data_IF_287324491657
#
_entry.id   IF_287324491657
#
_cell.length_a   1.000
_cell.length_b   1.000
_cell.length_c   1.000
_cell.angle_alpha   90.00
_cell.angle_beta   90.00
_cell.angle_gamma   90.00
#
_symmetry.space_group_name_H-M   'P 1'
#
loop_
_entity.id
_entity.type
_entity.pdbx_description
1 polymer ?
#
# COMPACT_ATOMS: atom_id res chain seq x y z
N UNK A 1 -10.58 18.20 1.20
CA UNK A 1 -10.69 19.18 -0.16
C UNK A 1 -9.11 18.45 -0.56
N UNK A 2 -9.22 18.05 -2.06
CA UNK A 2 -8.25 17.34 -2.81
C UNK A 2 -6.83 17.96 -2.85
N UNK A 3 -5.59 16.97 -3.46
CA UNK A 3 -4.72 17.41 -3.91
C UNK A 3 -4.80 16.45 -5.19
N UNK A 4 -5.09 16.75 -6.66
CA UNK A 4 -4.87 16.44 -7.56
C UNK A 4 -3.46 16.30 -8.21
N UNK A 5 -3.69 15.31 -9.35
CA UNK A 5 -2.37 15.19 -10.17
C UNK A 5 -2.24 16.21 -11.96
N UNK A 6 -3.44 16.50 -11.73
CA UNK A 6 -3.71 17.39 -12.63
C UNK A 6 -4.51 18.19 -12.69
N UNK A 7 -4.51 19.59 -12.92
CA UNK A 7 -4.67 20.65 -12.64
C UNK A 7 -5.72 21.54 -12.37
N UNK A 8 -6.96 20.76 -12.22
CA UNK A 8 -8.64 20.68 -12.43
C UNK A 8 -9.05 21.61 -10.74
N UNK A 9 -9.58 22.53 -10.36
CA UNK A 9 -10.11 23.16 -9.32
C UNK A 9 -11.05 22.71 -8.17
N UNK A 10 -11.40 21.32 -8.88
CA UNK A 10 -12.80 20.50 -8.19
C UNK A 10 -12.32 19.05 -8.53
N UNK A 11 -12.81 18.53 -7.71
CA UNK A 11 -12.42 16.87 -7.51
C UNK A 11 -14.05 16.10 -7.42
N UNK A 12 -14.46 15.60 -8.39
CA UNK A 12 -15.70 14.65 -7.56
C UNK A 12 -15.64 13.29 -7.08
N UNK A 13 -16.41 13.22 -5.82
CA UNK A 13 -16.26 11.86 -5.49
C UNK A 13 -17.36 11.40 -5.34
N UNK A 14 -17.73 9.90 -6.20
CA UNK A 14 -18.84 9.16 -5.96
C UNK A 14 -18.26 7.91 -5.03
N UNK A 15 -19.40 7.76 -4.04
CA UNK A 15 -19.22 6.27 -3.18
C UNK A 15 -20.14 6.11 -3.07
N UNK A 16 -19.99 4.45 -3.13
CA UNK A 16 -21.06 3.52 -2.92
C UNK A 16 -20.76 3.15 -1.57
N UNK A 17 -21.29 3.41 -0.32
CA UNK A 17 -20.76 2.34 1.01
C UNK A 17 -21.97 0.92 1.07
N UNK A 18 -20.69 0.50 1.98
CA UNK A 18 -21.22 -1.39 2.15
C UNK A 18 -22.28 -1.22 2.29
N UNK A 19 -23.08 -0.40 2.54
CA UNK A 19 -25.23 -0.58 3.64
C UNK A 19 -25.95 0.00 1.68
N UNK A 20 -25.66 0.51 1.02
CA UNK A 20 -25.47 0.75 -0.09
C UNK A 20 -26.11 2.26 -0.08
N UNK A 21 -25.76 3.35 0.76
CA UNK A 21 -25.63 4.96 0.83
C UNK A 21 -24.67 5.31 -0.30
N UNK A 22 -25.43 6.21 -0.95
CA UNK A 22 -24.84 6.71 -1.85
C UNK A 22 -24.31 8.09 -1.46
N UNK A 23 -22.86 8.75 -2.06
CA UNK A 23 -22.31 10.03 -1.34
C UNK A 23 -21.83 10.77 -3.12
N UNK A 24 -22.37 11.48 -3.24
CA UNK A 24 -22.20 12.41 -4.42
C UNK A 24 -21.78 13.82 -3.85
N UNK A 25 -20.27 14.22 -4.31
CA UNK A 25 -19.67 15.68 -3.71
C UNK A 25 -18.65 15.82 -4.66
N UNK A 26 -18.73 17.43 -4.57
CA UNK A 26 -17.57 18.21 -5.24
C UNK A 26 -16.91 18.70 -4.32
N UNK A 27 -15.44 18.30 -4.38
CA UNK A 27 -14.50 18.92 -3.45
C UNK A 27 -13.71 19.51 -3.93
N UNK A 28 -13.19 20.88 -3.11
CA UNK A 28 -12.14 21.75 -3.88
C UNK A 28 -10.63 21.03 -3.76
N UNK A 29 -10.29 21.59 -5.18
CA UNK A 29 -8.67 20.71 -5.67
C UNK A 29 -7.79 21.47 -5.89
N UNK A 30 -6.56 21.31 -5.29
CA UNK A 30 -5.31 22.00 -6.23
C UNK A 30 -4.74 23.41 -5.70
N UNK A 31 -5.44 23.41 -4.61
CA UNK A 31 -6.04 25.36 -3.71
C UNK A 31 -4.63 25.09 -2.82
N UNK A 32 -3.47 25.99 -2.96
CA UNK A 32 -2.07 26.20 -2.04
C UNK A 32 -2.47 26.77 -1.27
N UNK A 33 -3.59 27.12 -0.68
CA UNK A 33 -3.51 28.18 0.31
C UNK A 33 -4.20 27.01 1.25
N UNK A 34 -5.35 25.98 1.08
CA UNK A 34 -5.77 25.08 1.39
C UNK A 34 -5.05 24.22 2.58
N UNK A 35 -3.51 23.34 1.29
CA UNK A 35 -2.59 23.20 1.80
C UNK A 35 -1.48 23.72 2.74
N UNK A 36 -1.03 24.77 2.58
CA UNK A 36 -0.77 25.96 3.59
C UNK A 36 -1.24 25.94 4.87
N UNK A 37 -2.26 25.21 4.59
CA UNK A 37 -3.09 25.97 6.47
C UNK A 37 -3.93 24.11 6.61
N UNK A 38 -3.39 23.37 5.75
CA UNK A 38 -3.72 22.17 6.27
C UNK A 38 -3.48 21.26 7.53
N UNK A 39 -3.87 20.74 8.57
CA UNK A 39 -3.65 20.21 9.97
C UNK A 39 -3.80 18.65 9.54
N UNK A 40 -3.30 18.02 8.48
CA UNK A 40 -2.93 16.65 7.41
C UNK A 40 -3.03 16.75 6.44
N UNK A 41 -2.16 16.08 6.14
CA UNK A 41 -1.58 15.57 4.43
C UNK A 41 -2.12 13.87 4.24
N UNK A 42 -3.09 13.95 4.02
CA UNK A 42 -3.23 12.34 3.95
C UNK A 42 -3.05 11.62 1.97
N UNK A 43 -2.08 11.02 1.98
CA UNK A 43 -1.30 10.56 1.04
C UNK A 43 -2.02 8.77 0.67
N UNK A 44 -2.86 8.89 -0.25
CA UNK A 44 -3.50 7.53 -0.41
C UNK A 44 -3.19 7.34 -2.09
N UNK A 45 -2.09 7.18 -3.09
CA UNK A 45 -0.96 7.25 -3.93
C UNK A 45 -0.97 5.05 -3.72
N UNK A 46 -0.50 5.15 -5.70
CA UNK A 46 0.21 4.17 -5.64
C UNK A 46 1.37 3.90 -5.01
N UNK A 47 2.23 3.37 -4.36
CA UNK A 47 3.68 3.17 -3.45
C UNK A 47 4.62 4.46 -4.66
N UNK A 48 5.01 3.90 -5.90
CA UNK A 48 5.84 4.26 -6.43
C UNK A 48 5.45 5.86 -6.78
N UNK A 49 3.84 6.38 -6.68
CA UNK A 49 4.14 7.32 -6.67
C UNK A 49 4.18 8.27 -5.64
N UNK A 50 4.19 7.96 -4.44
CA UNK A 50 3.90 8.66 -3.24
C UNK A 50 5.58 9.90 -3.22
N UNK A 51 6.35 9.13 -3.28
CA UNK A 51 7.73 10.09 -2.64
C UNK A 51 7.59 11.17 -3.47
N UNK A 52 7.37 11.32 -4.85
CA UNK A 52 7.49 12.80 -5.83
C UNK A 52 6.41 13.46 -5.64
N UNK A 53 5.25 13.12 -5.04
CA UNK A 53 4.48 14.04 -4.31
C UNK A 53 4.61 14.40 -3.85
N UNK A 54 4.93 13.69 -2.63
CA UNK A 54 5.05 14.30 -0.91
C UNK A 54 6.36 15.69 -0.95
N UNK A 55 7.28 15.11 -1.79
CA UNK A 55 8.65 15.85 -1.71
C UNK A 55 8.13 17.35 -3.04
N UNK A 56 7.20 17.09 -3.95
CA UNK A 56 6.66 18.13 -4.31
C UNK A 56 5.73 19.23 -3.52
N UNK A 57 5.14 18.67 -2.69
CA UNK A 57 3.88 19.49 -1.65
C UNK A 57 4.61 20.21 -0.38
N UNK A 58 5.55 19.50 0.33
CA UNK A 58 6.18 19.57 1.25
C UNK A 58 6.95 20.86 1.86
N UNK A 59 7.19 21.74 0.33
CA UNK A 59 7.30 23.33 0.35
C UNK A 59 6.18 24.00 0.86
N UNK A 60 5.30 23.45 0.83
CA UNK A 60 3.82 24.69 1.14
C UNK A 60 3.30 24.34 2.03
N UNK A 61 3.42 22.61 2.89
CA UNK A 61 2.85 22.02 3.44
C UNK A 61 3.80 22.74 4.98
N UNK A 62 2.94 23.26 6.27
CA UNK A 62 3.32 23.47 7.35
C UNK A 62 5.01 22.49 7.77
N UNK A 63 4.95 22.48 8.15
CA UNK A 63 6.70 21.65 8.89
C UNK A 63 6.12 20.92 9.93
N UNK A 64 5.15 21.88 10.91
CA UNK A 64 4.26 20.51 12.07
C UNK A 64 2.87 20.08 11.43
N UNK A 65 2.57 19.97 10.14
CA UNK A 65 1.37 19.35 9.63
C UNK A 65 1.98 17.85 9.39
N UNK A 66 1.31 16.74 10.46
CA UNK A 66 1.77 15.49 10.23
C UNK A 66 1.24 15.18 8.71
N UNK A 67 1.91 14.31 7.92
CA UNK A 67 1.91 13.65 6.74
C UNK A 67 1.55 12.05 7.24
N UNK A 68 0.31 11.29 6.78
CA UNK A 68 -0.22 10.06 6.80
C UNK A 68 -0.23 9.17 5.53
N UNK A 69 0.97 8.41 5.74
CA UNK A 69 1.22 7.85 3.91
C UNK A 69 0.57 6.52 4.44
N UNK A 70 -0.77 5.90 3.24
CA UNK A 70 -1.74 4.46 3.42
C UNK A 70 -1.12 4.26 2.05
N UNK A 71 -0.49 3.36 1.31
CA UNK A 71 -0.13 2.16 0.83
C UNK A 71 0.00 1.08 0.37
N UNK A 72 0.05 0.04 -0.05
CA UNK A 72 0.80 -1.12 -0.22
C UNK A 72 2.20 -1.41 -0.23
N UNK A 73 2.84 -1.87 0.71
CA UNK A 73 4.14 -2.28 0.41
C UNK A 73 5.24 -1.32 1.26
N UNK A 74 6.48 -1.16 1.01
CA UNK A 74 7.60 -0.78 2.12
C UNK A 74 8.59 0.26 1.44
N UNK A 75 9.28 0.96 1.54
CA UNK A 75 10.21 1.60 0.85
C UNK A 75 10.10 3.02 0.71
N UNK A 76 8.91 3.80 0.65
CA UNK A 76 8.74 5.05 0.70
C UNK A 76 9.16 6.44 1.95
N UNK A 77 8.84 5.29 3.49
CA UNK A 77 9.68 5.96 4.11
C UNK A 77 11.31 6.42 4.49
N UNK A 78 12.08 5.36 3.35
CA UNK A 78 13.24 5.28 3.77
C UNK A 78 13.71 6.54 2.12
N UNK A 79 12.67 6.89 1.60
CA UNK A 79 13.01 7.51 0.16
C UNK A 79 12.67 8.97 0.70
N UNK A 80 11.57 9.02 2.07
CA UNK A 80 11.38 10.71 2.29
C UNK A 80 12.28 11.24 4.25
N UNK A 81 13.14 10.49 4.06
CA UNK A 81 14.24 10.82 5.29
C UNK A 81 14.55 11.87 5.06
N UNK A 82 14.56 12.89 4.35
CA UNK A 82 15.12 14.77 4.65
C UNK A 82 13.56 15.33 4.46
N UNK A 83 12.53 14.82 4.88
CA UNK A 83 11.09 15.15 4.66
C UNK A 83 10.91 16.06 6.46
N UNK A 84 10.62 17.04 6.72
CA UNK A 84 10.63 18.07 7.94
C UNK A 84 9.38 17.31 8.73
N UNK A 85 8.48 17.46 8.14
CA UNK A 85 7.39 16.80 8.62
C UNK A 85 6.89 15.67 9.23
N UNK A 86 6.26 15.09 10.24
CA UNK A 86 6.06 14.66 10.74
C UNK A 86 5.32 13.53 9.71
N UNK A 87 6.15 12.19 9.88
CA UNK A 87 5.67 11.17 8.92
C UNK A 87 5.09 9.98 9.60
N UNK A 88 3.83 9.68 9.07
CA UNK A 88 3.34 8.33 10.17
C UNK A 88 2.72 7.62 8.78
N UNK A 89 2.64 6.45 8.87
CA UNK A 89 2.78 5.35 8.20
C UNK A 89 0.67 4.41 8.05
N UNK A 90 0.22 4.24 7.71
CA UNK A 90 -1.22 3.75 8.08
C UNK A 90 -0.95 2.28 7.00
N UNK A 91 -1.74 0.98 7.49
CA UNK A 91 -1.98 0.36 6.65
C UNK A 91 -3.92 -0.04 7.06
N UNK A 92 -4.68 -0.47 5.93
CA UNK A 92 -6.09 -0.72 5.53
C UNK A 92 -6.38 -2.22 5.70
N UNK A 93 -7.24 -2.72 6.11
CA UNK A 93 -8.16 -3.64 5.07
C UNK A 93 -9.21 -3.63 4.66
N UNK A 94 -10.00 -2.12 4.89
CA UNK A 94 -10.66 -1.81 4.03
C UNK A 94 -10.60 -2.44 2.29
N UNK A 95 -11.75 -2.93 1.88
CA UNK A 95 -11.73 -3.04 0.60
C UNK A 95 -12.64 -2.53 -0.15
N UNK A 96 -11.99 -1.77 -1.17
CA UNK A 96 -12.60 -0.98 -2.56
C UNK A 96 -12.74 -1.37 -3.74
N UNK A 97 -13.62 -1.16 -4.55
CA UNK A 97 -13.62 -1.26 -6.55
C UNK A 97 -14.16 0.27 -6.64
N UNK A 98 -12.94 0.35 -8.03
CA UNK A 98 -13.61 1.40 -8.87
C UNK A 98 -14.29 0.37 -10.56
N UNK A 99 -15.58 1.68 -10.48
CA UNK A 99 -16.15 0.98 -11.46
C UNK A 99 -16.37 2.29 -12.12
N UNK A 100 -15.58 2.66 -13.22
CA UNK A 100 -15.92 4.19 -13.92
C UNK A 100 -15.08 4.89 -13.12
N UNK A 101 -16.64 6.21 -12.89
CA UNK A 101 -16.13 7.20 -11.80
C UNK A 101 -16.48 7.09 -10.56
N UNK A 102 -16.93 5.61 -10.24
CA UNK A 102 -18.06 5.72 -9.21
C UNK A 102 -16.82 4.41 -7.88
N UNK A 103 -16.56 4.94 -6.93
CA UNK A 103 -15.99 3.87 -6.11
C UNK A 103 -17.11 3.27 -5.12
N UNK A 104 -16.74 1.87 -4.95
CA UNK A 104 -17.61 0.66 -4.64
C UNK A 104 -17.25 0.03 -2.87
N UNK A 105 -17.53 0.60 -1.80
CA UNK A 105 -16.50 0.25 -0.62
C UNK A 105 -17.46 -0.96 0.00
N UNK A 106 -16.61 -2.18 -0.78
CA UNK A 106 -17.54 -3.88 -0.30
C UNK A 106 -17.16 -4.22 0.54
N UNK A 107 -16.53 -4.14 1.70
CA UNK A 107 -16.22 -4.41 3.13
C UNK A 107 -15.43 -3.81 3.76
N UNK A 108 -15.68 -3.23 4.95
CA UNK A 108 -15.20 -2.86 6.27
C UNK A 108 -13.55 -3.33 6.51
N UNK A 109 -12.56 -2.92 7.13
CA UNK A 109 -11.66 -3.19 7.39
C UNK A 109 -11.27 -2.55 8.88
N UNK A 110 -9.70 -2.55 9.11
CA UNK A 110 -9.18 -2.32 10.24
C UNK A 110 -8.37 -1.42 9.64
N UNK A 111 -8.17 -0.14 9.71
CA UNK A 111 -7.16 0.90 10.12
C UNK A 111 -6.17 1.07 11.00
N UNK A 112 -4.63 0.81 10.65
CA UNK A 112 -3.89 1.06 11.95
C UNK A 112 -2.81 2.32 11.16
N UNK A 113 -2.63 2.91 12.20
CA UNK A 113 -1.72 4.34 12.54
C UNK A 113 -0.69 4.28 13.04
N UNK A 114 0.61 4.85 12.92
CA UNK A 114 1.56 4.99 13.65
C UNK A 114 2.83 6.11 13.20
N UNK A 115 3.67 5.85 13.93
CA UNK A 115 4.63 7.01 13.86
C UNK A 115 5.71 5.92 12.57
N UNK A 116 6.15 6.49 11.46
CA UNK A 116 6.93 6.19 10.62
C UNK A 116 8.50 5.71 10.93
N UNK A 117 9.17 6.90 11.76
CA UNK A 117 10.27 6.98 12.20
C UNK A 117 10.19 7.54 14.06
N UNK A 118 11.57 7.19 14.22
CA UNK A 118 11.51 7.24 15.49
C UNK A 118 11.57 8.62 16.22
N UNK A 119 11.49 9.64 15.75
CA UNK A 119 11.57 11.37 16.05
C UNK A 119 10.42 11.73 15.44
N UNK A 120 9.61 10.95 14.93
CA UNK A 120 7.94 11.45 14.61
C UNK A 120 6.71 11.54 15.49
N UNK A 121 6.98 11.01 16.65
CA UNK A 121 6.27 11.43 18.04
C UNK A 121 5.15 10.70 17.87
N UNK A 122 4.12 11.42 18.90
CA UNK A 122 2.85 10.72 19.11
C UNK A 122 1.51 11.40 18.43
N UNK A 123 1.14 11.14 17.38
CA UNK A 123 -0.09 11.64 16.46
C UNK A 123 -1.07 10.66 17.06
N UNK A 124 -1.65 10.40 18.06
CA UNK A 124 -2.84 9.19 17.94
C UNK A 124 -3.96 9.96 18.19
N UNK A 125 -3.97 11.00 18.14
CA UNK A 125 -5.31 11.44 18.76
C UNK A 125 -5.73 11.51 17.15
N UNK A 126 -5.02 11.34 16.12
CA UNK A 126 -5.51 11.37 14.37
C UNK A 126 -6.36 9.85 14.20
N UNK A 127 -5.79 8.87 15.14
CA UNK A 127 -7.25 8.03 15.13
C UNK A 127 -8.25 8.18 15.73
N UNK A 128 -8.89 8.57 16.31
CA UNK A 128 -9.63 9.29 17.04
C UNK A 128 -10.48 10.09 16.00
N UNK A 129 -9.45 11.30 15.46
CA UNK A 129 -10.67 11.69 14.61
C UNK A 129 -10.68 11.09 12.95
N UNK A 130 -9.98 10.55 12.74
CA UNK A 130 -10.22 9.17 11.58
C UNK A 130 -11.35 8.05 11.83
N UNK A 131 -11.22 7.60 12.79
CA UNK A 131 -12.78 6.55 13.41
C UNK A 131 -13.75 7.38 13.17
N UNK A 132 -14.29 8.55 13.47
CA UNK A 132 -15.42 9.59 13.26
C UNK A 132 -16.00 9.05 11.57
N UNK A 133 -15.16 8.55 10.52
CA UNK A 133 -15.27 8.55 9.00
C UNK A 133 -14.79 7.14 8.91
N UNK A 134 -13.86 6.48 9.84
CA UNK A 134 -13.39 5.29 9.07
C UNK A 134 -14.12 4.30 10.73
N UNK A 135 -14.41 3.28 10.24
CA UNK A 135 -14.68 2.31 11.31
C UNK A 135 -13.12 1.72 11.75
N UNK A 136 -13.08 1.18 13.24
CA UNK A 136 -11.90 0.68 13.39
C UNK A 136 -10.96 1.43 12.87
N UNK A 137 -10.18 2.30 13.64
CA UNK A 137 -8.45 3.12 13.11
C UNK A 137 -8.00 2.77 14.81
N UNK A 138 -6.78 2.48 14.61
CA UNK A 138 -6.14 2.39 16.05
C UNK A 138 -4.56 2.56 15.26
N UNK A 139 -4.41 3.54 17.14
CA UNK A 139 -2.70 3.71 16.74
C UNK A 139 -1.62 2.75 17.64
N UNK A 140 -0.77 2.47 16.77
CA UNK A 140 0.04 1.89 16.99
C UNK A 140 1.52 2.40 17.23
N UNK A 141 2.28 2.17 18.14
CA UNK A 141 3.49 3.24 18.54
C UNK A 141 4.61 1.86 17.69
N UNK A 142 4.61 1.04 17.16
CA UNK A 142 5.14 -0.11 16.34
C UNK A 142 4.30 -0.53 15.41
N UNK A 143 4.22 0.28 14.14
CA UNK A 143 3.54 0.41 13.29
C UNK A 143 4.55 -0.46 12.26
N UNK A 144 5.51 -0.53 12.25
CA UNK A 144 6.59 -1.80 11.91
C UNK A 144 6.56 -2.52 11.32
N UNK A 145 5.61 -3.38 12.63
CA UNK A 145 5.75 -4.59 12.92
C UNK A 145 4.11 -4.72 12.25
N UNK A 146 3.80 -4.41 12.02
CA UNK A 146 2.12 -4.31 11.49
C UNK A 146 2.66 -3.89 9.64
N UNK A 147 3.46 -3.04 9.37
CA UNK A 147 3.90 -3.05 7.63
C UNK A 147 4.22 -4.14 7.52
N UNK A 148 5.19 -4.93 8.13
CA UNK A 148 5.89 -6.32 7.70
C UNK A 148 5.34 -7.53 7.92
N UNK A 149 4.20 -7.25 8.16
CA UNK A 149 3.12 -8.74 8.27
C UNK A 149 2.38 -8.18 7.02
N UNK A 150 1.63 -7.28 7.00
CA UNK A 150 0.84 -7.14 5.56
C UNK A 150 1.84 -7.55 4.60
N UNK A 151 3.44 -6.84 4.68
CA UNK A 151 4.33 -6.97 3.75
C UNK A 151 4.10 -8.13 2.89
N UNK A 152 4.45 -9.39 4.18
CA UNK A 152 4.51 -10.65 4.18
C UNK A 152 3.26 -11.40 3.17
N UNK A 153 2.14 -10.78 3.28
CA UNK A 153 1.03 -11.30 2.61
C UNK A 153 1.08 -10.55 1.18
N UNK A 154 1.29 -9.58 1.00
CA UNK A 154 1.76 -8.74 -0.45
C UNK A 154 2.04 -10.00 -0.63
N UNK A 155 4.02 -10.13 -0.61
CA UNK A 155 5.19 -10.49 -1.19
C UNK A 155 4.41 -12.21 -1.92
N UNK A 156 3.38 -12.83 -0.99
CA UNK A 156 2.74 -13.87 -1.05
C UNK A 156 1.66 -13.83 -2.23
N UNK A 157 0.77 -13.07 -2.20
CA UNK A 157 -0.54 -13.27 -2.95
C UNK A 157 -0.42 -12.15 -4.22
N UNK A 158 0.28 -11.20 -4.45
CA UNK A 158 0.24 -9.88 -5.10
C UNK A 158 1.14 -10.91 -6.50
N UNK A 159 2.54 -11.40 -6.08
CA UNK A 159 2.83 -11.77 -7.36
C UNK A 159 1.89 -12.99 -7.92
N UNK A 160 1.65 -14.20 -6.93
CA UNK A 160 1.42 -15.06 -7.55
C UNK A 160 0.47 -15.20 -8.12
N UNK A 161 -0.87 -14.10 -7.86
CA UNK A 161 -1.89 -14.17 -8.47
C UNK A 161 -1.78 -13.39 -10.33
N UNK A 162 -1.11 -12.63 -9.96
CA UNK A 162 -0.57 -11.56 -11.20
C UNK A 162 0.16 -12.89 -12.16
N UNK A 163 0.56 -13.59 -11.75
CA UNK A 163 1.62 -14.66 -12.67
C UNK A 163 0.61 -15.58 -13.23
N UNK A 164 -0.20 -16.41 -12.20
CA UNK A 164 -1.06 -17.16 -12.47
C UNK A 164 -2.65 -16.84 -12.84
N UNK A 165 -2.69 -15.38 -13.00
CA UNK A 165 -3.89 -15.08 -13.48
C UNK A 165 -5.22 -15.65 -12.63
N UNK A 166 -5.25 -15.47 -11.58
CA UNK A 166 -5.97 -16.24 -11.06
C UNK A 166 -6.62 -15.57 -9.54
N UNK A 167 -7.50 -16.03 -8.65
CA UNK A 167 -8.44 -14.97 -7.70
C UNK A 167 -7.25 -15.99 -6.55
N UNK A 168 -7.23 -15.08 -5.43
CA UNK A 168 -6.72 -15.26 -3.98
C UNK A 168 -7.06 -16.63 -3.94
N UNK A 169 -7.92 -17.30 -3.85
CA UNK A 169 -8.15 -18.84 -3.12
C UNK A 169 -7.54 -19.70 -3.51
N UNK A 170 -7.22 -19.42 -4.74
CA UNK A 170 -6.54 -20.68 -5.87
C UNK A 170 -4.64 -20.98 -5.28
N UNK A 171 -4.48 -20.13 -4.55
CA UNK A 171 -3.22 -20.18 -3.64
C UNK A 171 -3.49 -21.56 -2.95
N UNK A 172 -4.22 -21.14 -2.74
CA UNK A 172 -4.53 -22.73 -1.37
C UNK A 172 -4.08 -23.92 -2.00
N UNK A 173 -3.59 -24.15 -3.10
CA UNK A 173 -3.57 -25.20 -4.12
C UNK A 173 -2.02 -25.37 -3.97
N UNK A 174 -1.07 -24.21 -3.22
CA UNK A 174 -0.11 -24.18 -3.92
C UNK A 174 0.73 -24.07 -2.38
N UNK A 175 0.66 -24.69 -1.29
CA UNK A 175 1.39 -24.91 -0.16
C UNK A 175 2.95 -24.43 0.02
N UNK A 176 3.15 -25.26 -0.85
CA UNK A 176 5.12 -25.30 -0.59
C UNK A 176 5.38 -23.63 -1.35
N UNK A 177 5.06 -23.38 -2.24
CA UNK A 177 5.59 -22.18 -2.87
C UNK A 177 4.63 -20.83 -1.68
N UNK A 178 4.03 -21.05 -1.01
CA UNK A 178 3.53 -20.01 -0.07
C UNK A 178 4.49 -20.05 1.01
N UNK A 179 4.90 -21.13 1.44
CA UNK A 179 5.90 -21.64 2.85
C UNK A 179 7.54 -21.14 1.97
N UNK A 180 7.62 -21.24 0.94
CA UNK A 180 9.25 -21.06 0.86
C UNK A 180 9.12 -19.36 0.66
N UNK A 181 8.18 -18.81 0.44
CA UNK A 181 8.33 -16.87 0.35
C UNK A 181 8.35 -17.25 1.57
N UNK A 182 7.43 -17.66 2.74
CA UNK A 182 7.64 -16.86 4.06
C UNK A 182 8.51 -17.36 4.52
N UNK A 183 9.12 -18.44 4.34
CA UNK A 183 10.57 -18.18 5.29
C UNK A 183 11.78 -17.41 4.94
N UNK A 184 11.49 -16.80 3.51
CA UNK A 184 12.81 -15.75 3.16
C UNK A 184 11.95 -14.22 3.55
N UNK A 185 10.72 -14.26 3.59
CA UNK A 185 10.13 -13.10 4.25
C UNK A 185 10.25 -13.33 5.69
N UNK A 186 10.34 -14.12 6.65
CA UNK A 186 10.80 -14.10 8.05
C UNK A 186 11.79 -13.86 8.49
N UNK A 187 12.79 -14.67 7.86
CA UNK A 187 14.35 -14.45 7.65
C UNK A 187 14.86 -12.81 7.40
N UNK A 188 14.44 -12.20 6.51
CA UNK A 188 14.82 -10.83 6.78
C UNK A 188 14.35 -10.08 7.78
N UNK A 189 12.61 -10.27 7.91
CA UNK A 189 11.89 -9.50 9.54
C UNK A 189 12.71 -9.92 10.60
N UNK A 190 13.37 -11.32 10.69
CA UNK A 190 14.19 -11.38 12.11
C UNK A 190 15.16 -10.37 11.94
N UNK A 191 15.83 -10.30 11.01
CA UNK A 191 17.19 -9.30 11.02
C UNK A 191 16.68 -7.52 11.06
N UNK A 192 15.59 -7.64 10.65
CA UNK A 192 15.42 -6.19 10.94
C UNK A 192 14.81 -5.64 12.10
N UNK A 193 15.15 -7.01 13.03
CA UNK A 193 14.59 -6.86 14.73
C UNK A 193 12.87 -7.11 15.60
N UNK A 194 12.58 -8.01 14.10
CA UNK A 194 10.79 -8.27 14.57
C UNK A 194 10.83 -9.61 14.72
N UNK A 195 9.82 -10.62 15.68
CA UNK A 195 9.93 -11.46 15.81
C UNK A 195 8.84 -11.95 15.09
N UNK A 196 9.20 -13.33 13.99
CA UNK A 196 7.89 -13.95 14.10
C UNK A 196 8.80 -15.58 12.62
N UNK A 197 7.87 -16.31 12.92
CA UNK A 197 8.14 -17.28 12.23
C UNK A 197 7.70 -17.62 11.23
N UNK A 198 8.05 -18.16 9.75
CA UNK A 198 7.68 -18.71 8.63
C UNK A 198 6.83 -19.50 8.83
N UNK A 199 6.50 -19.99 9.75
CA UNK A 199 4.60 -20.99 10.14
C UNK A 199 4.02 -19.82 10.13
N UNK A 200 3.99 -18.82 11.52
CA UNK A 200 3.20 -17.75 11.75
C UNK A 200 2.84 -16.85 10.59
N UNK A 201 3.83 -16.49 9.83
CA UNK A 201 3.64 -16.01 8.59
C UNK A 201 2.71 -16.94 7.82
N UNK A 202 3.04 -17.76 7.39
CA UNK A 202 2.67 -18.77 6.62
C UNK A 202 0.49 -18.91 7.07
N UNK A 203 0.49 -19.08 8.19
CA UNK A 203 -0.71 -19.13 8.96
C UNK A 203 -1.55 -17.96 8.58
N UNK A 204 -1.06 -16.49 9.01
CA UNK A 204 -1.60 -15.88 8.61
C UNK A 204 -2.04 -15.26 7.33
N UNK A 205 -1.20 -15.60 6.38
CA UNK A 205 -1.15 -15.60 5.02
C UNK A 205 -2.26 -16.62 4.38
N UNK A 206 -2.16 -17.96 4.75
CA UNK A 206 -3.65 -18.37 4.60
C UNK A 206 -4.81 -18.18 4.70
N UNK A 207 -4.66 -17.44 6.13
CA UNK A 207 -6.21 -16.59 6.78
C UNK A 207 -6.47 -15.64 6.01
N UNK A 208 -5.59 -14.80 5.64
CA UNK A 208 -6.16 -13.59 4.39
C UNK A 208 -6.68 -14.20 3.02
N UNK A 209 -6.13 -15.25 2.65
CA UNK A 209 -6.28 -16.26 1.41
C UNK A 209 -7.41 -16.54 1.65
N UNK A 210 -7.62 -16.96 2.59
CA UNK A 210 -9.53 -17.42 2.79
C UNK A 210 -10.53 -16.89 3.11
N UNK A 211 -9.99 -15.75 3.81
CA UNK A 211 -10.85 -14.17 4.12
C UNK A 211 -11.10 -13.62 2.36
N UNK A 212 -10.47 -13.48 1.77
CA UNK A 212 -10.24 -13.16 0.44
C UNK A 212 -10.57 -13.80 -0.75
N UNK A 213 -10.74 -14.98 -0.72
CA UNK A 213 -10.76 -16.35 -1.55
C UNK A 213 -10.69 -16.10 -3.24
N UNK A 214 -12.49 -15.00 -3.14
CA UNK A 214 -13.13 -14.71 -4.69
C UNK A 214 -12.13 -13.42 -5.35
N UNK A 215 -11.35 -12.63 -4.16
CA UNK A 215 -10.82 -11.53 -4.40
C UNK A 215 -9.88 -11.84 -5.87
N UNK A 216 -10.12 -10.71 -6.70
CA UNK A 216 -8.95 -10.87 -7.43
C UNK A 216 -7.59 -9.28 -6.88
N UNK A 217 -6.40 -9.63 -6.75
CA UNK A 217 -5.68 -8.81 -6.05
C UNK A 217 -5.36 -7.38 -7.11
N UNK A 218 -4.79 -6.56 -6.47
CA UNK A 218 -4.70 -5.32 -6.93
C UNK A 218 -3.40 -5.22 -7.91
N UNK A 219 -2.67 -5.93 -7.58
CA UNK A 219 -1.63 -6.35 -8.78
C UNK A 219 -1.95 -7.14 -10.09
N UNK A 220 -3.05 -7.88 -10.07
CA UNK A 220 -3.35 -8.63 -10.58
C UNK A 220 -4.98 -7.65 -11.42
N UNK A 221 -4.75 -6.65 -10.74
CA UNK A 221 -5.83 -5.78 -11.49
C UNK A 221 -5.06 -4.93 -12.37
N UNK A 222 -3.75 -4.72 -11.80
CA UNK A 222 -2.88 -3.44 -12.30
C UNK A 222 -2.62 -4.24 -14.00
N UNK A 223 -2.13 -5.47 -13.64
CA UNK A 223 -1.54 -6.52 -14.52
C UNK A 223 -2.38 -6.39 -15.91
N UNK A 224 -3.92 -6.52 -15.60
CA UNK A 224 -4.76 -6.50 -16.41
C UNK A 224 -5.29 -5.46 -17.23
N UNK A 225 -5.40 -4.63 -16.43
CA UNK A 225 -5.34 -2.85 -16.58
C UNK A 225 -3.78 -2.28 -17.67
N UNK A 226 -3.03 -3.51 -18.25
CA UNK A 226 -1.64 -2.67 -18.17
C UNK A 226 -1.15 -1.32 -17.79
N UNK A 227 -1.31 -1.18 -16.19
CA UNK A 227 -0.50 -0.34 -15.17
C UNK A 227 0.39 -1.00 -14.51
N UNK A 228 1.11 0.40 -14.38
CA UNK A 228 2.41 0.23 -13.65
C UNK A 228 1.73 -0.68 -11.52
N UNK A 229 2.44 -1.61 -11.18
CA UNK A 229 2.15 -2.37 -10.02
C UNK A 229 3.20 -1.63 -8.98
N UNK A 230 3.17 -2.12 -7.65
CA UNK A 230 3.72 -1.77 -6.56
C UNK A 230 5.09 -2.71 -6.18
N UNK A 231 5.12 -3.79 -7.47
CA UNK A 231 6.47 -5.12 -7.06
C UNK A 231 7.37 -3.97 -6.53
N UNK A 232 7.72 -3.12 -7.08
CA UNK A 232 9.43 -2.51 -6.47
C UNK A 232 9.18 -2.28 -4.92
N UNK A 233 7.80 -1.97 -4.42
CA UNK A 233 7.78 -1.63 -3.11
C UNK A 233 6.86 -2.85 -2.22
N UNK A 234 6.86 -3.87 -2.71
CA UNK A 234 6.53 -5.35 -2.08
C UNK A 234 7.78 -6.22 -1.97
N UNK A 235 7.95 -7.29 -3.54
CA UNK A 235 9.08 -7.80 -3.29
C UNK A 235 9.91 -7.38 -3.53
N UNK A 236 10.12 -6.10 -4.42
CA UNK A 236 11.20 -5.24 -4.14
C UNK A 236 11.99 -4.64 -3.13
N UNK A 237 11.19 -3.95 -2.27
CA UNK A 237 11.79 -3.47 -0.66
C UNK A 237 12.03 -4.70 -0.27
N UNK A 238 11.91 -5.96 -0.21
CA UNK A 238 12.22 -7.22 0.48
C UNK A 238 13.41 -7.65 0.19
N UNK A 239 13.94 -7.39 -1.24
CA UNK A 239 15.53 -8.10 -2.60
C UNK A 239 16.24 -6.97 -1.43
N UNK A 240 15.66 -5.88 -1.62
CA UNK A 240 16.94 -4.55 -1.12
C UNK A 240 17.16 -4.64 0.33
N UNK A 241 16.08 -4.77 1.13
CA UNK A 241 16.73 -5.41 2.34
C UNK A 241 17.42 -6.90 3.06
N UNK A 242 16.58 -8.22 2.41
CA UNK A 242 17.65 -8.88 2.17
C UNK A 242 19.41 -8.86 1.35
N UNK A 243 19.41 -7.79 0.26
CA UNK A 243 20.39 -7.39 -0.05
C UNK A 243 21.51 -6.66 1.24
N UNK A 244 20.88 -5.85 2.09
CA UNK A 244 21.57 -5.42 3.14
C UNK A 244 22.08 -6.39 4.62
N UNK A 245 21.34 -7.23 4.49
CA UNK A 245 21.41 -8.23 5.91
C UNK A 245 22.38 -9.05 5.03
N UNK A 246 22.65 -9.72 3.50
CA UNK A 246 23.28 -10.82 3.37
C UNK A 246 22.59 -11.63 3.02
N UNK A 247 21.13 -12.20 3.21
CA UNK A 247 20.54 -13.03 3.46
C UNK A 247 20.04 -13.21 1.80
N UNK A 248 19.98 -14.68 1.20
CA UNK A 248 19.21 -14.82 -0.03
C UNK A 248 18.27 -15.28 0.18
N UNK A 249 17.11 -14.54 -1.08
CA UNK A 249 15.74 -14.59 -1.07
C UNK A 249 15.28 -14.87 -2.73
N UNK A 250 15.98 -16.34 -3.30
CA UNK A 250 15.57 -16.39 -4.30
C UNK A 250 14.39 -16.89 -4.98
N UNK A 251 13.37 -16.88 -4.33
CA UNK A 251 11.84 -16.95 -4.26
C UNK A 251 11.13 -15.71 -4.60
N UNK A 252 11.83 -14.99 -3.57
CA UNK A 252 10.86 -13.38 -4.12
C UNK A 252 11.76 -12.77 -5.46
N UNK A 253 13.25 -12.92 -5.42
CA UNK A 253 13.59 -12.55 -6.95
C UNK A 253 13.06 -12.97 -8.14
N UNK A 254 12.50 -14.17 -8.01
CA UNK A 254 12.23 -14.78 -8.97
C UNK A 254 10.95 -13.91 -9.22
N UNK A 255 10.21 -14.09 -8.43
CA UNK A 255 8.46 -13.65 -8.27
C UNK A 255 8.43 -12.37 -9.00
N UNK A 256 9.71 -11.20 -8.04
CA UNK A 256 10.16 -9.83 -8.89
C UNK A 256 10.16 -9.92 -10.22
N UNK A 257 11.38 -10.93 -10.45
CA UNK A 257 11.52 -10.32 -11.97
C UNK A 257 10.62 -10.81 -12.92
N UNK A 258 9.64 -11.61 -12.52
CA UNK A 258 8.50 -12.60 -13.59
C UNK A 258 7.16 -11.29 -13.74
N UNK A 259 7.35 -10.59 -12.44
CA UNK A 259 6.01 -9.41 -12.71
C UNK A 259 6.74 -8.18 -13.14
N UNK A 260 8.18 -8.21 -13.22
CA UNK A 260 8.92 -6.98 -14.14
C UNK A 260 8.87 -7.54 -15.73
N UNK A 261 8.39 -8.76 -15.87
CA UNK A 261 8.85 -8.92 -16.96
C UNK A 261 7.16 -8.72 -17.79
N UNK A 262 6.40 -9.35 -17.18
CA UNK A 262 5.03 -8.73 -17.44
C UNK A 262 4.76 -7.21 -17.79
N UNK A 263 5.19 -6.28 -17.09
CA UNK A 263 5.30 -5.07 -16.76
C UNK A 263 5.87 -4.75 -18.35
N UNK A 264 7.09 -5.45 -18.87
CA UNK A 264 7.53 -5.33 -19.93
C UNK A 264 6.90 -5.32 -21.11
N UNK A 265 6.42 -6.43 -21.04
CA UNK A 265 5.28 -6.78 -21.92
C UNK A 265 4.62 -5.73 -22.70
N UNK A 266 3.76 -4.92 -21.81
CA UNK A 266 2.69 -3.75 -21.99
C UNK A 266 3.37 -3.02 -23.54
N UNK A 267 4.69 -3.15 -23.80
CA UNK A 267 5.14 -2.52 -24.71
C UNK A 267 4.92 -3.29 -26.09
N UNK A 268 5.10 -3.96 -25.77
CA UNK A 268 4.52 -5.63 -26.98
C UNK A 268 3.31 -5.34 -27.75
N UNK A 269 2.28 -5.03 -26.94
CA UNK A 269 1.13 -4.99 -26.82
C UNK A 269 0.51 -3.43 -27.96
N UNK A 270 1.40 -2.84 -27.81
CA UNK A 270 1.37 -1.67 -28.51
C UNK A 270 0.33 -0.03 -28.19
N UNK A 271 0.06 -0.97 -26.86
CA UNK A 271 -0.66 -0.25 -25.70
C UNK A 271 -0.17 1.05 -25.02
N UNK A 272 1.58 0.66 -25.36
CA UNK A 272 2.03 1.91 -24.08
C UNK A 272 1.84 1.56 -22.96
N UNK A 273 2.77 1.63 -22.36
CA UNK A 273 2.77 2.06 -20.46
C UNK A 273 2.11 3.24 -20.61
N UNK A 274 1.19 2.82 -19.60
CA UNK A 274 0.44 4.19 -19.17
C UNK A 274 1.38 5.05 -18.65
N UNK A 275 1.64 6.52 -19.21
CA UNK A 275 3.07 7.49 -18.82
C UNK A 275 2.88 6.96 -17.26
N UNK A 276 4.28 6.89 -16.66
CA UNK A 276 4.39 7.24 -15.00
C UNK A 276 3.84 8.47 -14.95
N UNK A 277 2.43 9.06 -13.99
CA UNK A 277 2.06 10.34 -13.71
C UNK A 277 3.05 11.12 -13.16
#
# INVERSE_FOLDING_TARGET
>A
QGWLRVPQPYCSVNLVETDGSIFNESLTANDPDFLATSDLLLVTLKAWQVSDAVKSLASTLPVTTPILLIHNGMGTIEELQNIQQPLLMGTTTHAARRDGNVIIHVANGITHIGPARQQDGDYSYLADILQTVLPDVAWHNNIRAELWRKLAVNCVINPLTAIWNCPNGELRHHPQEIMQICEEVAAVIEREGHHTSAEDLRDYVMQVIDATAENISSMLQDIRALRHTEIDYINGFLLRRARAHGIAVPENTRLFEMVKRKESEYERIGTGLPRPW
#
